data_IF_011417013769
#
_entry.id   IF_011417013769
#
_cell.length_a   1.000
_cell.length_b   1.000
_cell.length_c   1.000
_cell.angle_alpha   90.00
_cell.angle_beta   90.00
_cell.angle_gamma   90.00
#
_symmetry.space_group_name_H-M   'P 1'
#
loop_
_entity.id
_entity.type
_entity.pdbx_description
1 polymer ?
#
# COMPACT_ATOMS: atom_id res chain seq x y z
N UNK A 1 -2.08 -8.30 -38.74
CA UNK A 1 -2.07 -7.00 -39.10
C UNK A 1 -2.12 -5.87 -38.88
N UNK A 2 -0.39 -5.73 -38.18
CA UNK A 2 -0.08 -4.89 -37.20
C UNK A 2 -0.39 -3.53 -38.40
N UNK A 3 -0.53 -2.01 -38.04
CA UNK A 3 -1.19 -0.91 -38.66
C UNK A 3 0.39 -0.40 -38.43
N UNK A 4 1.32 0.39 -39.38
CA UNK A 4 2.48 1.10 -39.31
C UNK A 4 1.88 2.19 -38.18
N UNK A 5 2.80 2.52 -37.29
CA UNK A 5 3.30 3.24 -36.03
C UNK A 5 3.47 4.97 -36.37
N UNK A 6 2.38 5.46 -36.17
CA UNK A 6 3.05 7.01 -36.73
C UNK A 6 3.84 7.48 -36.15
N UNK A 7 4.84 8.25 -36.81
CA UNK A 7 6.32 8.69 -36.93
C UNK A 7 6.28 9.39 -35.33
N UNK A 8 5.30 10.19 -35.02
CA UNK A 8 5.57 10.88 -34.06
C UNK A 8 5.31 10.15 -32.66
N UNK A 9 4.86 8.84 -32.21
CA UNK A 9 4.81 8.00 -31.49
C UNK A 9 5.76 7.67 -31.07
N UNK A 10 6.96 7.70 -32.27
CA UNK A 10 8.24 6.85 -32.30
C UNK A 10 9.55 8.09 -31.62
N UNK A 11 9.28 9.27 -30.93
CA UNK A 11 9.92 10.12 -30.88
C UNK A 11 10.44 10.03 -29.49
N UNK A 12 11.89 9.90 -29.28
CA UNK A 12 12.20 9.82 -28.22
C UNK A 12 12.22 10.93 -27.20
N UNK A 13 11.81 10.18 -25.47
CA UNK A 13 11.42 11.73 -24.90
C UNK A 13 12.34 11.88 -23.96
N UNK A 14 12.76 13.21 -24.09
CA UNK A 14 14.31 13.88 -23.67
C UNK A 14 13.92 13.79 -21.99
N UNK A 15 15.00 12.99 -21.25
CA UNK A 15 14.73 12.15 -19.92
C UNK A 15 14.95 14.19 -18.37
N UNK A 16 14.17 14.04 -17.90
CA UNK A 16 13.98 15.50 -17.15
C UNK A 16 13.28 17.07 -17.92
N UNK A 17 13.10 16.47 -18.81
CA UNK A 17 12.36 17.46 -19.87
C UNK A 17 11.12 17.83 -19.12
N UNK A 18 10.13 19.21 -19.42
CA UNK A 18 8.43 19.29 -19.19
C UNK A 18 7.82 18.07 -19.39
N UNK A 19 6.95 18.22 -19.08
CA UNK A 19 6.09 17.13 -19.56
C UNK A 19 5.64 17.46 -20.43
N UNK A 20 5.10 18.63 -20.71
CA UNK A 20 4.72 19.64 -22.31
C UNK A 20 5.64 19.20 -23.10
N UNK A 21 6.82 19.83 -22.86
CA UNK A 21 7.51 19.59 -23.97
C UNK A 21 7.92 17.97 -24.51
N UNK A 22 7.68 17.06 -23.32
CA UNK A 22 7.60 15.54 -24.05
C UNK A 22 6.62 15.10 -24.89
N UNK A 23 5.05 16.09 -24.58
CA UNK A 23 3.91 15.53 -24.76
C UNK A 23 3.59 16.32 -26.58
N UNK A 24 4.13 17.58 -26.66
CA UNK A 24 3.99 18.36 -27.27
C UNK A 24 3.76 18.03 -28.88
N UNK A 25 4.81 17.16 -29.23
CA UNK A 25 4.84 16.34 -30.59
C UNK A 25 3.58 15.47 -30.64
N UNK A 26 2.83 15.30 -29.84
CA UNK A 26 1.90 13.80 -29.75
C UNK A 26 0.08 14.41 -29.65
N UNK A 27 0.51 15.72 -29.19
CA UNK A 27 -0.85 16.54 -28.84
C UNK A 27 -1.24 18.09 -29.77
N UNK A 28 -1.83 17.74 -30.37
CA UNK A 28 -2.03 18.98 -31.12
C UNK A 28 -3.26 19.44 -30.41
N UNK A 29 -3.16 20.82 -29.59
CA UNK A 29 -4.06 20.98 -28.83
C UNK A 29 -5.36 21.45 -29.55
N UNK A 30 -5.19 22.42 -30.70
CA UNK A 30 -6.01 22.96 -31.70
C UNK A 30 -6.95 22.16 -32.02
N UNK A 31 -6.62 20.66 -32.93
CA UNK A 31 -7.43 19.62 -33.36
C UNK A 31 -8.29 19.10 -32.53
N UNK A 32 -7.55 18.87 -31.18
CA UNK A 32 -8.17 18.33 -30.18
C UNK A 32 -9.15 18.85 -29.66
N UNK A 33 -8.95 20.70 -29.50
CA UNK A 33 -9.91 21.54 -29.31
C UNK A 33 -11.39 21.31 -29.96
N UNK A 34 -11.17 21.33 -31.43
CA UNK A 34 -12.12 21.44 -32.42
C UNK A 34 -12.83 20.01 -32.71
N UNK A 35 -12.29 18.82 -31.95
CA UNK A 35 -12.40 17.67 -31.96
C UNK A 35 -13.58 17.61 -31.07
N UNK A 36 -13.23 17.89 -29.77
CA UNK A 36 -14.11 18.03 -28.80
C UNK A 36 -15.53 18.86 -29.03
N UNK A 37 -15.12 20.02 -29.85
CA UNK A 37 -16.29 20.89 -29.51
C UNK A 37 -16.93 20.13 -30.73
N UNK A 38 -16.78 19.19 -31.85
CA UNK A 38 -17.87 18.29 -32.82
C UNK A 38 -18.08 16.83 -32.19
N UNK A 39 -17.94 16.72 -30.47
CA UNK A 39 -18.45 15.58 -30.04
C UNK A 39 -17.79 14.70 -30.25
N UNK A 40 -16.10 14.51 -30.13
CA UNK A 40 -15.34 13.52 -30.16
C UNK A 40 -14.91 12.92 -28.33
N UNK A 41 -14.58 11.99 -28.23
CA UNK A 41 -15.01 11.59 -26.98
C UNK A 41 -13.91 10.72 -26.50
N UNK A 42 -13.37 9.79 -27.55
CA UNK A 42 -12.24 9.12 -27.71
C UNK A 42 -11.16 9.47 -28.58
N UNK A 43 -9.77 8.98 -28.09
CA UNK A 43 -8.35 9.60 -28.97
C UNK A 43 -8.80 11.14 -28.54
N UNK A 44 -9.27 12.08 -27.79
CA UNK A 44 -8.93 13.46 -27.74
C UNK A 44 -8.67 14.04 -25.79
N UNK A 45 -7.24 14.07 -25.68
CA UNK A 45 -6.93 14.78 -24.58
C UNK A 45 -7.55 15.60 -23.91
N UNK A 46 -8.65 15.20 -22.95
CA UNK A 46 -9.58 15.49 -21.94
C UNK A 46 -9.07 15.70 -20.64
N UNK A 47 -8.72 16.90 -20.43
CA UNK A 47 -8.72 16.89 -18.59
C UNK A 47 -9.41 15.95 -18.04
N UNK A 48 -9.39 15.28 -16.74
CA UNK A 48 -9.66 14.68 -15.92
C UNK A 48 -10.79 15.33 -15.47
N UNK A 49 -11.90 14.04 -15.46
CA UNK A 49 -13.12 15.22 -14.49
C UNK A 49 -13.09 15.68 -13.20
N UNK A 50 -12.87 15.30 -12.62
CA UNK A 50 -12.29 15.59 -11.64
C UNK A 50 -11.22 16.86 -11.01
N UNK A 51 -10.24 17.31 -12.26
CA UNK A 51 -8.96 18.09 -11.95
C UNK A 51 -9.25 19.52 -11.92
N UNK A 52 -10.58 20.20 -12.18
CA UNK A 52 -10.86 21.34 -11.47
C UNK A 52 -11.03 21.39 -10.06
N UNK A 53 -11.97 20.24 -9.14
CA UNK A 53 -12.30 20.22 -7.69
C UNK A 53 -10.34 20.07 -7.26
N UNK A 54 -9.47 19.50 -7.80
CA UNK A 54 -8.16 19.07 -7.38
C UNK A 54 -7.36 20.51 -7.06
N UNK A 55 -7.54 21.28 -8.76
CA UNK A 55 -6.30 22.50 -8.07
C UNK A 55 -7.76 23.29 -7.25
N UNK A 56 -8.69 23.67 -7.20
CA UNK A 56 -9.68 24.32 -6.18
C UNK A 56 -9.62 23.87 -4.93
N UNK A 57 -8.97 22.82 -4.37
CA UNK A 57 -9.27 21.89 -3.32
C UNK A 57 -10.74 21.46 -2.53
N UNK A 58 -11.29 21.51 -3.55
CA UNK A 58 -12.98 21.27 -3.82
C UNK A 58 -13.43 19.72 -3.59
N UNK A 59 -12.12 18.88 -4.20
CA UNK A 59 -12.40 17.14 -4.20
C UNK A 59 -12.01 17.00 -2.49
N UNK A 60 -13.43 16.45 -2.31
CA UNK A 60 -13.47 15.72 -1.14
C UNK A 60 -12.68 14.09 -0.69
N UNK A 61 -11.46 14.40 0.03
CA UNK A 61 -10.94 13.17 0.42
C UNK A 61 -11.32 12.42 1.98
N UNK A 62 -11.29 11.13 2.47
CA UNK A 62 -11.63 10.67 3.62
C UNK A 62 -11.44 11.43 4.43
N UNK A 63 -10.32 12.49 4.82
CA UNK A 63 -10.33 13.27 5.91
C UNK A 63 -10.71 14.73 6.06
N UNK A 64 -11.48 14.74 4.75
CA UNK A 64 -12.10 16.29 4.77
C UNK A 64 -13.62 15.95 4.82
N UNK A 65 -13.87 15.09 5.20
CA UNK A 65 -15.09 14.37 5.50
C UNK A 65 -15.61 15.22 7.38
N UNK A 66 -16.31 16.17 7.47
CA UNK A 66 -16.76 16.20 8.70
C UNK A 66 -16.76 15.18 10.07
N UNK A 67 -16.05 15.62 10.97
CA UNK A 67 -15.96 14.52 12.04
C UNK A 67 -17.34 14.45 12.78
N UNK A 68 -18.39 13.60 12.66
CA UNK A 68 -19.81 13.54 13.89
C UNK A 68 -19.20 13.68 15.20
N UNK A 69 -20.12 14.27 15.57
CA UNK A 69 -19.79 14.15 17.50
C UNK A 69 -19.64 12.48 18.01
N UNK A 70 -18.83 12.64 19.34
CA UNK A 70 -18.15 11.35 19.50
C UNK A 70 -17.19 10.06 18.65
N UNK A 71 -17.03 11.08 17.77
CA UNK A 71 -16.13 10.18 16.82
C UNK A 71 -14.75 9.56 17.41
N UNK A 72 -14.34 8.67 17.55
CA UNK A 72 -13.10 7.83 18.47
C UNK A 72 -11.87 7.88 17.36
N UNK A 73 -10.72 8.57 17.59
CA UNK A 73 -9.65 8.35 16.98
C UNK A 73 -8.98 6.91 17.29
N UNK A 74 -8.24 6.16 15.93
CA UNK A 74 -7.28 5.10 16.43
C UNK A 74 -5.57 5.10 15.48
N UNK A 75 -5.08 4.83 16.59
CA UNK A 75 -3.65 4.82 15.78
C UNK A 75 -2.63 3.41 16.20
N UNK A 76 -2.54 2.70 15.61
CA UNK A 76 -1.35 1.42 15.53
C UNK A 76 -0.59 1.38 16.41
N UNK A 77 -0.26 0.61 17.57
CA UNK A 77 1.05 -0.02 17.96
C UNK A 77 1.83 -0.83 17.17
N UNK A 78 3.17 -0.69 16.95
CA UNK A 78 3.61 -0.35 15.88
C UNK A 78 4.93 -1.57 16.31
N UNK A 79 5.61 -2.68 15.70
CA UNK A 79 6.93 -3.03 16.06
C UNK A 79 7.79 -2.56 15.69
N UNK A 80 8.47 -2.29 17.04
CA UNK A 80 10.10 -1.40 16.63
C UNK A 80 11.40 -2.03 16.20
N UNK A 81 10.87 -4.22 16.02
CA UNK A 81 12.29 -4.62 15.25
C UNK A 81 11.68 -5.15 13.80
N UNK A 82 12.67 -5.52 12.92
CA UNK A 82 12.12 -5.89 11.46
C UNK A 82 11.96 -7.45 11.46
N UNK A 83 12.44 -8.09 12.68
CA UNK A 83 11.97 -9.49 12.64
C UNK A 83 12.16 -10.08 13.94
N UNK A 84 11.39 -11.19 14.74
CA UNK A 84 11.47 -11.37 15.91
C UNK A 84 9.86 -12.40 16.28
N UNK A 85 9.93 -12.84 17.70
CA UNK A 85 8.61 -13.35 17.91
C UNK A 85 8.12 -12.47 19.30
N UNK A 86 7.19 -12.01 19.23
CA UNK A 86 6.03 -11.53 19.93
C UNK A 86 5.72 -12.38 21.38
N UNK A 87 6.40 -12.09 22.22
CA UNK A 87 6.19 -13.08 23.20
C UNK A 87 4.98 -12.67 24.53
N UNK A 88 5.11 -10.93 24.70
CA UNK A 88 4.18 -10.73 25.54
C UNK A 88 3.83 -9.27 25.21
N UNK A 89 2.34 -9.15 25.98
CA UNK A 89 2.20 -7.67 25.97
C UNK A 89 1.55 -6.90 27.05
N UNK A 90 2.10 -5.91 27.86
CA UNK A 90 1.35 -4.96 28.73
C UNK A 90 0.49 -3.75 28.70
N UNK A 91 -0.30 -4.34 28.10
CA UNK A 91 -1.04 -3.22 27.57
C UNK A 91 -1.95 -2.38 28.69
N UNK A 92 -2.43 -2.51 29.68
CA UNK A 92 -2.90 -2.19 31.11
C UNK A 92 -2.54 -0.66 31.25
N UNK A 93 -0.96 -0.42 31.15
CA UNK A 93 -0.41 0.97 30.91
C UNK A 93 -0.79 1.90 30.06
N UNK A 94 -1.04 1.68 29.26
CA UNK A 94 -1.85 2.28 27.44
C UNK A 94 -3.12 2.61 27.97
N UNK A 95 -4.27 1.14 28.51
CA UNK A 95 -5.36 1.62 28.71
C UNK A 95 -5.82 3.01 29.76
N UNK A 96 -4.50 2.71 30.96
CA UNK A 96 -4.80 3.65 31.90
C UNK A 96 -4.47 5.38 31.31
N UNK A 97 -4.35 5.37 30.09
CA UNK A 97 -3.73 6.69 29.95
C UNK A 97 -5.63 7.54 29.09
N UNK A 98 -4.90 9.27 30.05
CA UNK A 98 -5.60 9.88 29.64
C UNK A 98 -6.47 10.25 28.12
N UNK A 99 -7.67 10.29 28.48
CA UNK A 99 -8.54 10.05 26.50
C UNK A 99 -8.85 8.54 26.46
N UNK A 100 -7.77 7.78 26.57
CA UNK A 100 -7.96 6.42 26.13
C UNK A 100 -8.89 5.58 26.37
N UNK A 101 -9.61 5.48 25.29
CA UNK A 101 -11.11 4.31 25.47
C UNK A 101 -11.27 2.89 25.51
N UNK A 102 -10.31 2.56 24.14
CA UNK A 102 -10.06 1.31 24.69
C UNK A 102 -8.66 0.77 23.63
N UNK A 103 -8.32 -0.31 24.33
CA UNK A 103 -6.87 -0.88 23.48
C UNK A 103 -6.92 -2.21 22.93
N UNK A 104 -7.00 -2.56 21.69
CA UNK A 104 -7.04 -3.77 20.84
C UNK A 104 -6.45 -4.43 20.82
N UNK A 105 -6.35 -5.71 20.53
CA UNK A 105 -5.17 -6.79 20.52
C UNK A 105 -5.42 -7.91 19.41
N UNK A 106 -5.13 -8.40 18.71
CA UNK A 106 -5.53 -9.92 17.95
C UNK A 106 -6.70 -10.57 18.37
N UNK A 107 -6.36 -11.03 19.94
CA UNK A 107 -7.04 -11.59 20.74
C UNK A 107 -9.07 -10.84 20.91
N UNK A 108 -8.96 -9.77 20.71
CA UNK A 108 -10.17 -8.71 20.43
C UNK A 108 -11.08 -9.17 18.79
N UNK A 109 -10.20 -10.05 18.33
CA UNK A 109 -10.97 -9.85 16.57
C UNK A 109 -12.04 -11.13 16.90
N UNK A 110 -13.28 -10.41 16.65
CA UNK A 110 -14.04 -11.75 16.65
C UNK A 110 -14.17 -12.54 15.37
N UNK A 111 -13.42 -12.47 14.41
CA UNK A 111 -13.28 -12.97 13.35
C UNK A 111 -12.05 -13.95 12.95
N UNK A 112 -11.12 -14.29 11.74
CA UNK A 112 -10.00 -14.72 11.03
C UNK A 112 -9.50 -13.42 11.36
N UNK A 113 -8.14 -13.29 12.21
CA UNK A 113 -6.92 -12.52 12.50
C UNK A 113 -6.01 -12.53 11.42
N UNK A 114 -6.88 -12.15 9.96
CA UNK A 114 -6.30 -12.25 8.29
C UNK A 114 -7.15 -11.41 7.29
N UNK A 115 -5.86 -10.59 6.78
CA UNK A 115 -6.49 -9.42 5.31
C UNK A 115 -5.59 -9.78 4.35
N UNK A 116 -5.03 -11.49 4.15
CA UNK A 116 -4.10 -11.58 2.55
C UNK A 116 -5.53 -11.86 1.74
N UNK A 117 -5.01 -10.85 0.50
CA UNK A 117 -5.94 -11.30 -0.10
C UNK A 117 -6.44 -12.29 -1.55
N UNK A 118 -5.15 -13.06 -1.24
CA UNK A 118 -4.91 -13.80 -2.14
C UNK A 118 -4.14 -15.44 -1.54
N UNK A 119 -3.13 -15.18 -0.62
CA UNK A 119 -2.79 -16.19 0.38
C UNK A 119 -2.75 -15.73 1.83
N UNK A 120 -3.71 -16.41 2.84
CA UNK A 120 -4.06 -15.74 3.89
C UNK A 120 -3.07 -16.04 4.68
N UNK A 121 -1.65 -14.96 4.81
CA UNK A 121 -0.84 -15.27 6.22
C UNK A 121 -0.45 -13.94 6.05
N UNK A 122 -1.09 -12.77 6.14
CA UNK A 122 -1.21 -11.48 6.71
C UNK A 122 -1.69 -11.01 8.04
N UNK A 123 -2.14 -11.07 9.30
CA UNK A 123 -2.58 -10.68 10.26
C UNK A 123 -2.47 -9.48 10.39
N UNK A 124 -4.12 -9.21 10.82
CA UNK A 124 -4.53 -7.64 10.94
C UNK A 124 -3.68 -7.17 12.14
N UNK A 125 -3.30 -7.88 13.16
CA UNK A 125 -2.44 -7.32 14.06
C UNK A 125 -2.02 -8.27 14.61
N UNK A 126 -0.43 -8.57 15.07
CA UNK A 126 0.84 -9.61 14.88
C UNK A 126 0.31 -10.09 16.34
N UNK A 127 0.11 -11.27 16.30
CA UNK A 127 -0.39 -12.46 17.71
C UNK A 127 1.35 -13.22 17.65
N UNK A 128 2.45 -13.66 17.15
CA UNK A 128 3.19 -13.97 17.21
C UNK A 128 4.41 -13.74 16.68
N UNK A 129 4.85 -14.13 15.02
CA UNK A 129 5.49 -13.56 14.15
C UNK A 129 5.71 -12.20 13.93
N UNK A 130 6.52 -11.31 13.97
CA UNK A 130 7.14 -10.07 13.57
C UNK A 130 7.83 -10.17 12.32
N UNK A 131 7.32 -10.30 10.99
CA UNK A 131 7.87 -9.68 9.50
C UNK A 131 8.62 -8.56 9.01
N UNK A 132 8.34 -7.35 9.85
CA UNK A 132 9.19 -6.51 8.74
C UNK A 132 8.06 -5.46 10.43
N UNK A 133 9.45 -3.79 9.97
CA UNK A 133 9.27 -2.84 10.66
C UNK A 133 8.28 -2.19 10.71
N UNK A 134 7.48 -2.08 11.96
CA UNK A 134 6.47 -1.09 11.87
C UNK A 134 5.33 -2.04 11.59
N UNK A 135 5.21 -3.49 12.04
CA UNK A 135 4.40 -4.09 11.68
C UNK A 135 2.94 -3.80 12.86
N UNK A 136 1.61 -3.57 12.67
CA UNK A 136 0.94 -3.85 13.78
C UNK A 136 0.41 -4.85 14.32
N UNK A 137 0.58 -4.35 15.56
CA UNK A 137 0.85 -5.52 17.00
C UNK A 137 -0.60 -5.08 17.65
N UNK A 138 -0.81 -3.73 18.10
CA UNK A 138 -2.35 -3.28 18.89
C UNK A 138 -2.79 -2.47 18.11
N UNK A 139 -4.43 -2.21 18.40
CA UNK A 139 -4.44 -0.87 18.01
C UNK A 139 -5.03 -0.03 19.41
N UNK A 140 -4.90 1.21 19.22
CA UNK A 140 -5.50 2.48 20.61
C UNK A 140 -6.31 3.01 20.04
N UNK A 141 -7.49 3.36 20.55
CA UNK A 141 -9.04 3.88 20.59
C UNK A 141 -9.09 4.67 21.43
N UNK A 142 -9.12 6.09 21.21
CA UNK A 142 -8.65 7.38 21.97
C UNK A 142 -10.08 8.75 21.51
N UNK A 143 -10.56 9.36 22.43
CA UNK A 143 -11.20 10.88 22.10
C UNK A 143 -10.69 11.45 21.35
N UNK A 144 -9.20 11.69 21.28
CA UNK A 144 -8.42 12.30 20.08
C UNK A 144 -7.75 11.62 19.08
N UNK A 145 -7.32 12.16 18.26
CA UNK A 145 -6.23 11.61 17.41
C UNK A 145 -4.82 11.64 17.76
N UNK A 146 -4.65 13.17 19.14
CA UNK A 146 -3.26 13.12 19.36
C UNK A 146 -3.18 12.19 20.49
N UNK A 147 -4.30 12.02 21.35
CA UNK A 147 -4.31 11.31 22.67
C UNK A 147 -3.76 9.82 22.33
N UNK A 148 -4.52 9.38 20.62
CA UNK A 148 -4.38 7.42 20.01
C UNK A 148 -2.97 8.08 19.33
N UNK A 149 -2.15 8.63 18.83
CA UNK A 149 -0.85 8.70 18.71
C UNK A 149 -0.05 8.53 19.65
N UNK A 150 0.04 9.52 20.65
CA UNK A 150 0.82 9.28 21.80
C UNK A 150 1.02 8.39 22.82
N UNK A 151 -0.38 7.64 22.74
CA UNK A 151 -0.40 6.59 22.81
C UNK A 151 0.25 5.23 22.47
N UNK A 152 0.08 5.21 21.56
CA UNK A 152 0.26 4.27 20.49
C UNK A 152 1.72 4.08 20.08
N UNK A 153 2.48 5.45 20.14
CA UNK A 153 4.26 5.64 20.23
C UNK A 153 4.94 5.10 21.61
N UNK A 154 3.93 4.18 22.62
CA UNK A 154 4.86 3.87 23.63
C UNK A 154 4.84 2.59 23.41
N UNK A 155 4.87 1.75 22.31
CA UNK A 155 4.62 0.63 21.78
C UNK A 155 5.83 -0.26 22.33
N UNK A 156 7.11 0.26 22.47
CA UNK A 156 8.58 -0.11 22.31
C UNK A 156 8.27 -0.64 24.37
N UNK A 157 7.59 0.31 24.97
CA UNK A 157 7.86 0.11 26.51
C UNK A 157 6.85 -1.27 27.00
N UNK A 158 5.93 -1.84 26.09
CA UNK A 158 4.91 -2.34 26.53
C UNK A 158 4.95 -4.05 25.57
N UNK A 159 5.72 -3.73 24.63
CA UNK A 159 5.99 -5.22 23.88
C UNK A 159 7.22 -6.03 24.38
N UNK A 160 7.21 -7.09 24.81
CA UNK A 160 8.40 -8.24 25.22
C UNK A 160 8.16 -9.06 23.34
N UNK A 161 9.85 -8.52 23.16
CA UNK A 161 10.01 -9.17 21.88
C UNK A 161 11.30 -10.23 21.46
N UNK A 162 11.73 -11.03 21.25
CA UNK A 162 12.54 -12.01 20.64
C UNK A 162 13.10 -11.42 19.14
N UNK A 163 14.15 -10.53 19.21
CA UNK A 163 14.58 -9.94 18.11
C UNK A 163 14.87 -11.39 17.25
N UNK A 164 15.05 -10.91 16.02
CA UNK A 164 15.89 -12.01 15.10
C UNK A 164 16.30 -11.40 14.28
N UNK A 165 17.48 -11.56 13.36
CA UNK A 165 17.86 -10.89 12.47
C UNK A 165 17.17 -11.25 10.86
N UNK A 166 17.24 -9.74 10.76
CA UNK A 166 16.22 -9.42 9.34
C UNK A 166 16.63 -10.61 8.07
N UNK A 167 16.27 -10.76 7.48
CA UNK A 167 15.98 -10.69 5.93
C UNK A 167 15.84 -9.74 4.89
N UNK A 168 16.61 -9.18 4.25
CA UNK A 168 16.36 -7.91 3.63
C UNK A 168 16.91 -7.78 2.49
N UNK A 169 17.60 -8.67 1.95
CA UNK A 169 17.89 -8.50 0.53
C UNK A 169 17.30 -9.79 -0.41
N UNK A 170 17.34 -9.94 -1.73
CA UNK A 170 16.99 -11.12 -2.06
C UNK A 170 17.72 -12.17 -2.13
N UNK A 171 19.11 -12.32 -2.33
CA UNK A 171 20.25 -13.05 -2.16
C UNK A 171 20.62 -13.53 -0.85
N UNK A 172 20.12 -12.60 -0.06
CA UNK A 172 20.15 -13.73 1.89
C UNK A 172 18.80 -14.20 1.94
N UNK A 173 17.52 -13.90 0.87
CA UNK A 173 16.68 -15.02 1.04
C UNK A 173 16.44 -16.14 0.16
N UNK A 174 17.38 -16.12 -0.97
CA UNK A 174 17.60 -17.30 -1.99
C UNK A 174 18.87 -18.41 -1.40
N UNK A 175 19.91 -17.86 -0.42
CA UNK A 175 21.07 -18.38 0.48
C UNK A 175 20.04 -19.12 1.74
N UNK A 176 19.11 -18.43 2.51
CA UNK A 176 18.28 -19.43 2.88
C UNK A 176 17.09 -20.31 2.74
N UNK A 177 16.78 -20.24 1.25
CA UNK A 177 15.99 -20.90 0.55
C UNK A 177 14.35 -20.47 0.95
N UNK A 178 14.00 -19.20 1.26
CA UNK A 178 13.19 -18.17 1.38
C UNK A 178 12.52 -17.62 0.87
N UNK A 179 11.04 -18.20 -0.33
CA UNK A 179 10.77 -17.62 -1.49
C UNK A 179 8.98 -17.21 -0.68
N UNK A 180 8.48 -16.64 -1.56
CA UNK A 180 7.06 -15.64 -1.39
C UNK A 180 6.18 -17.10 -1.91
N UNK A 181 6.53 -17.91 -3.08
CA UNK A 181 6.20 -19.21 -4.02
C UNK A 181 6.89 -20.00 -4.16
N UNK A 182 6.73 -21.25 -4.56
CA UNK A 182 7.15 -22.46 -4.74
C UNK A 182 8.29 -21.79 -6.20
N UNK A 183 9.43 -22.10 -6.64
CA UNK A 183 9.82 -21.68 -7.83
C UNK A 183 9.51 -22.20 -8.98
N UNK A 184 8.98 -21.36 -10.27
CA UNK A 184 8.59 -21.39 -11.20
C UNK A 184 10.10 -21.65 -12.01
N UNK A 185 10.02 -23.09 -12.84
CA UNK A 185 11.16 -23.34 -13.69
C UNK A 185 10.11 -23.08 -15.19
N UNK A 186 10.67 -22.17 -16.15
CA UNK A 186 10.63 -22.58 -17.36
C UNK A 186 11.18 -23.14 -18.33
N UNK A 187 10.99 -24.04 -18.54
CA UNK A 187 11.81 -25.18 -19.39
C UNK A 187 11.53 -24.67 -21.04
N UNK A 188 12.11 -24.13 -21.61
CA UNK A 188 11.94 -23.54 -22.80
C UNK A 188 12.00 -25.74 -24.05
N UNK A 189 10.76 -25.84 -24.20
CA UNK A 189 10.55 -26.91 -25.14
C UNK A 189 11.55 -26.79 -26.06
N UNK A 190 12.41 -28.03 -27.02
CA UNK A 190 12.77 -27.95 -27.99
C UNK A 190 11.81 -28.46 -29.24
N UNK A 191 10.56 -29.32 -28.55
CA UNK A 191 9.89 -29.49 -29.50
C UNK A 191 9.20 -28.19 -30.61
N UNK A 192 8.79 -28.46 -31.85
CA UNK A 192 8.31 -27.69 -32.58
C UNK A 192 6.46 -27.42 -32.13
N UNK A 193 6.40 -26.82 -31.31
CA UNK A 193 4.92 -26.08 -30.56
C UNK A 193 4.73 -27.10 -29.27
N UNK A 194 4.57 -26.14 -28.18
CA UNK A 194 3.76 -26.58 -26.93
C UNK A 194 4.64 -26.96 -25.88
N UNK A 195 5.02 -26.36 -25.08
CA UNK A 195 5.73 -26.67 -23.58
C UNK A 195 4.29 -27.01 -22.56
N UNK A 196 4.10 -28.38 -21.74
CA UNK A 196 3.79 -28.87 -20.89
C UNK A 196 4.44 -28.39 -20.17
N UNK A 197 3.47 -28.03 -18.96
CA UNK A 197 3.82 -27.30 -17.67
C UNK A 197 4.05 -28.77 -16.69
N UNK A 198 5.02 -29.25 -16.43
CA UNK A 198 5.65 -29.92 -15.34
C UNK A 198 5.44 -29.40 -13.89
N UNK A 199 4.71 -30.22 -12.87
CA UNK A 199 4.58 -29.74 -11.29
C UNK A 199 5.69 -30.37 -10.44
#
# INVERSE_FOLDING_TARGET
MNKPMHSLLLQPAEAFAGYASNADARIDAHVEAVACKAGARVGISRAHESAHLHVAGEATYIDDIPELAGTLHCALGLSPVAAGTLDAMALDTIRALPGVVAVLSAADIPGPNDCGSIVHDDPILCDGEIRYLGQPVFAVIALTRDAARRAAAKANGVLTISAAAPVITPQQAHALGRYVLPPMHLIRSMSEGGGTPEV
#
